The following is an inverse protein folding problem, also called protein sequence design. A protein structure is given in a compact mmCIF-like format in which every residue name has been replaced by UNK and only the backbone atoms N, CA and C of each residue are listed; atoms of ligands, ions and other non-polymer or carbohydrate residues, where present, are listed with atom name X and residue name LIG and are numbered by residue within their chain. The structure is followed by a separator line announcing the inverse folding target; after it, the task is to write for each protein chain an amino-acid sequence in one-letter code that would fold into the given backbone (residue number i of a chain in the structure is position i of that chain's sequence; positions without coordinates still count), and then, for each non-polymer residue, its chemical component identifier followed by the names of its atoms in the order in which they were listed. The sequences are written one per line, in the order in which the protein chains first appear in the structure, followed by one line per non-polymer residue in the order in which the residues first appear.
data_IF_406090901066
#
_entry.id   IF_406090901066
#
_cell.length_a   1.000
_cell.length_b   1.000
_cell.length_c   1.000
_cell.angle_alpha   90.00
_cell.angle_beta   90.00
_cell.angle_gamma   90.00
#
_symmetry.space_group_name_H-M   'P 1'
#
loop_
_entity.id
_entity.type
_entity.pdbx_description
1 polymer ?
#
# COMPACT_ATOMS: atom_id res chain seq x y z
N UNK A 1 -15.93 16.38 -3.88
CA UNK A 1 -15.06 16.38 -5.49
C UNK A 1 -13.99 15.90 -5.57
N UNK A 2 -12.91 15.60 -4.65
CA UNK A 2 -11.61 14.96 -4.62
C UNK A 2 -11.57 13.00 -5.10
N UNK A 3 -12.96 12.00 -4.31
CA UNK A 3 -13.20 11.03 -4.88
C UNK A 3 -13.72 11.26 -6.08
N UNK A 4 -15.07 11.42 -6.18
CA UNK A 4 -15.50 11.49 -7.48
C UNK A 4 -14.46 11.64 -8.88
N UNK A 5 -13.44 13.08 -8.37
CA UNK A 5 -12.88 13.44 -9.70
C UNK A 5 -11.62 13.21 -9.96
N UNK A 6 -11.03 12.63 -8.77
CA UNK A 6 -9.78 12.73 -8.49
C UNK A 6 -9.53 11.15 -8.37
N UNK A 7 -9.62 10.60 -7.19
CA UNK A 7 -9.00 9.07 -6.75
C UNK A 7 -9.90 8.56 -7.12
N UNK A 8 -11.32 7.86 -7.77
CA UNK A 8 -12.33 7.19 -8.03
C UNK A 8 -11.45 6.93 -9.68
N UNK A 9 -11.52 8.20 -10.40
CA UNK A 9 -11.25 8.00 -12.08
C UNK A 9 -9.72 7.18 -12.31
N UNK A 10 -8.43 7.65 -11.25
CA UNK A 10 -7.45 7.05 -11.04
C UNK A 10 -7.42 5.31 -10.54
N UNK A 11 -8.46 5.01 -9.47
CA UNK A 11 -8.67 3.50 -9.80
C UNK A 11 -9.56 2.86 -10.45
N UNK A 12 -10.80 3.14 -11.16
CA UNK A 12 -11.00 3.17 -12.31
C UNK A 12 -10.56 2.67 -13.21
N UNK A 13 -9.47 3.46 -14.05
CA UNK A 13 -7.98 2.92 -14.84
C UNK A 13 -7.30 2.11 -14.47
N UNK A 14 -7.07 1.34 -13.63
CA UNK A 14 -6.30 0.41 -12.69
C UNK A 14 -7.51 -1.41 -12.94
N UNK A 15 -8.70 -0.88 -12.62
CA UNK A 15 -9.65 -2.09 -12.42
C UNK A 15 -9.92 -1.82 -13.41
N UNK A 16 -10.68 -1.02 -14.20
CA UNK A 16 -11.55 -1.37 -15.51
C UNK A 16 -12.86 -1.41 -15.78
N UNK A 17 -13.33 -1.09 -14.14
CA UNK A 17 -14.93 -1.24 -13.98
C UNK A 17 -15.00 0.44 -13.20
N UNK A 18 -16.07 0.84 -13.20
CA UNK A 18 -16.24 1.82 -12.15
C UNK A 18 -16.26 1.55 -10.50
N UNK A 19 -16.17 2.51 -10.13
CA UNK A 19 -15.59 2.50 -8.23
C UNK A 19 -17.22 3.01 -8.12
N UNK A 20 -17.54 2.60 -6.88
CA UNK A 20 -18.92 3.14 -6.04
C UNK A 20 -18.03 4.30 -5.40
N UNK A 21 -19.00 5.63 -5.64
CA UNK A 21 -18.78 6.15 -4.54
C UNK A 21 -18.75 5.95 -3.04
N UNK A 22 -19.90 5.03 -2.55
CA UNK A 22 -19.90 4.48 -0.83
C UNK A 22 -19.15 4.10 -0.44
N UNK A 23 -17.64 3.30 -1.35
CA UNK A 23 -16.92 2.72 -0.97
C UNK A 23 -16.23 3.25 -0.05
N UNK A 24 -16.16 4.64 -0.22
CA UNK A 24 -15.53 5.32 0.27
C UNK A 24 -16.36 6.42 1.55
N UNK A 25 -17.22 6.23 1.85
CA UNK A 25 -18.18 6.96 2.35
C UNK A 25 -17.60 7.62 4.09
N UNK A 26 -17.48 8.90 4.31
CA UNK A 26 -17.21 9.05 5.70
C UNK A 26 -18.49 9.80 6.92
N UNK A 27 -18.61 9.06 7.74
CA UNK A 27 -19.73 9.49 8.33
C UNK A 27 -19.56 10.76 9.72
N UNK A 28 -18.04 10.26 10.36
CA UNK A 28 -17.48 10.48 11.39
C UNK A 28 -16.97 12.16 11.08
N UNK A 29 -17.81 13.51 11.56
CA UNK A 29 -17.13 14.94 11.08
C UNK A 29 -15.67 15.26 11.35
N UNK A 30 -14.97 14.12 12.39
CA UNK A 30 -13.15 14.02 12.80
C UNK A 30 -12.56 14.01 11.29
N UNK A 31 -12.96 12.66 10.94
CA UNK A 31 -12.82 11.79 9.44
C UNK A 31 -12.63 12.96 8.38
N UNK A 32 -14.15 13.67 8.34
CA UNK A 32 -14.81 14.32 6.71
C UNK A 32 -13.71 15.41 6.83
N UNK A 33 -13.23 16.25 8.03
CA UNK A 33 -12.50 17.56 8.49
C UNK A 33 -11.01 17.17 8.23
N UNK A 34 -10.38 15.87 8.60
CA UNK A 34 -9.43 15.78 7.97
C UNK A 34 -9.14 15.50 6.51
N UNK A 35 -9.70 14.42 6.14
CA UNK A 35 -9.84 13.82 4.40
C UNK A 35 -10.05 15.61 3.87
N UNK A 36 -10.66 16.22 4.11
CA UNK A 36 -10.88 17.31 3.50
C UNK A 36 -10.23 18.38 3.22
N UNK A 37 -9.03 18.70 4.74
CA UNK A 37 -8.12 19.41 4.83
C UNK A 37 -6.67 19.06 4.24
N UNK A 38 -6.32 17.82 4.35
CA UNK A 38 -5.54 16.94 4.45
C UNK A 38 -4.92 16.38 2.89
N UNK A 39 -6.26 15.61 2.77
CA UNK A 39 -6.35 14.70 1.48
C UNK A 39 -6.50 15.60 0.48
N UNK A 40 -7.89 15.91 0.19
CA UNK A 40 -8.76 16.59 -0.77
C UNK A 40 -8.28 17.71 -1.27
N UNK A 41 -8.29 18.85 -0.46
CA UNK A 41 -7.16 19.99 -0.62
C UNK A 41 -5.93 20.20 -0.30
N UNK A 42 -5.37 18.90 -0.19
CA UNK A 42 -3.60 18.95 -0.62
C UNK A 42 -3.25 19.00 -1.92
N UNK A 43 -2.42 20.44 -1.70
CA UNK A 43 -1.92 21.13 -3.03
C UNK A 43 -0.86 19.64 -4.12
N UNK A 44 -0.72 18.80 -3.36
CA UNK A 44 -0.03 18.09 -4.18
C UNK A 44 -0.68 16.73 -4.82
N UNK A 45 -0.14 16.05 -6.21
CA UNK A 45 -0.48 15.10 -6.86
C UNK A 45 -0.87 13.75 -6.05
N UNK A 46 -1.63 12.86 -6.47
CA UNK A 46 -1.93 12.01 -6.15
C UNK A 46 -0.40 10.77 -6.17
N UNK A 47 0.23 10.63 -5.21
CA UNK A 47 1.62 9.74 -4.24
C UNK A 47 2.58 11.07 -3.79
N UNK A 48 2.27 12.39 -3.95
CA UNK A 48 2.95 13.40 -3.51
C UNK A 48 2.02 13.96 -1.90
N UNK A 49 1.32 13.42 -1.64
CA UNK A 49 0.82 14.26 -0.28
C UNK A 49 1.86 14.01 0.45
N UNK A 50 2.40 13.28 0.67
CA UNK A 50 3.56 13.67 1.66
C UNK A 50 4.04 14.59 1.79
N UNK A 51 4.06 15.49 0.93
CA UNK A 51 5.04 16.58 0.95
C UNK A 51 4.19 17.56 1.36
N UNK A 52 3.01 17.60 1.93
CA UNK A 52 2.47 18.99 2.58
C UNK A 52 2.45 18.19 4.26
N UNK A 53 3.41 19.57 4.70
CA UNK A 53 3.64 19.44 5.99
C UNK A 53 3.01 19.76 7.18
N UNK A 54 2.43 21.21 6.47
CA UNK A 54 1.44 21.69 7.53
C UNK A 54 0.25 22.29 6.20
N UNK A 55 -0.98 21.98 7.35
CA UNK A 55 -2.43 22.65 6.45
C UNK A 55 -2.81 24.46 6.80
N UNK A 56 -2.15 24.62 7.76
CA UNK A 56 -2.15 26.31 7.53
C UNK A 56 -3.56 26.11 8.66
N UNK A 57 -4.18 24.95 9.09
CA UNK A 57 -5.76 25.28 10.11
C UNK A 57 -5.71 25.57 11.35
N UNK A 58 -4.42 25.64 11.73
CA UNK A 58 -4.57 25.93 13.57
C UNK A 58 -4.34 25.19 14.61
N UNK A 59 -5.14 23.54 13.37
CA UNK A 59 -5.32 23.05 14.95
C UNK A 59 -3.38 22.37 15.86
N UNK A 60 -4.21 21.70 16.85
CA UNK A 60 -3.02 21.37 17.44
C UNK A 60 -2.65 19.87 17.07
N UNK A 61 -3.16 19.20 16.01
CA UNK A 61 -2.88 17.96 15.40
C UNK A 61 -1.77 18.24 14.39
N UNK A 62 -1.88 19.34 13.36
CA UNK A 62 -0.91 19.99 12.63
C UNK A 62 -0.04 20.67 13.08
N UNK A 63 0.27 21.17 14.73
CA UNK A 63 1.22 21.17 15.26
C UNK A 63 2.18 20.21 15.45
N UNK A 64 1.67 19.26 16.23
CA UNK A 64 2.40 18.23 16.33
C UNK A 64 2.81 17.41 14.85
N UNK A 65 1.89 17.13 13.61
CA UNK A 65 2.23 16.76 12.35
C UNK A 65 3.32 17.53 12.15
N UNK A 66 3.50 18.59 11.86
CA UNK A 66 4.75 19.31 11.30
C UNK A 66 6.17 19.52 12.17
N UNK A 67 5.94 18.91 13.58
CA UNK A 67 7.27 18.34 14.14
C UNK A 67 7.49 17.05 13.68
N UNK A 68 6.73 16.33 13.72
CA UNK A 68 7.12 14.60 13.47
C UNK A 68 7.36 14.28 12.49
N UNK A 69 6.49 15.02 10.87
CA UNK A 69 6.44 14.24 9.96
C UNK A 69 7.94 14.05 9.06
N UNK A 70 8.93 15.21 8.60
CA UNK A 70 10.01 15.45 8.33
C UNK A 70 10.66 14.12 8.27
N UNK A 71 10.71 13.79 10.00
CA UNK A 71 11.62 12.56 10.28
C UNK A 71 10.86 11.38 9.90
N UNK A 72 9.29 11.83 10.07
CA UNK A 72 8.72 9.82 9.65
C UNK A 72 8.76 9.44 8.33
N UNK A 73 8.71 10.64 7.23
CA UNK A 73 8.50 11.05 6.22
C UNK A 73 10.08 10.18 5.57
N UNK A 74 11.55 11.10 6.24
CA UNK A 74 12.86 10.65 5.84
C UNK A 74 12.70 9.53 6.12
N UNK A 75 12.38 8.33 7.25
CA UNK A 75 12.66 6.70 7.74
C UNK A 75 11.64 6.01 6.82
N UNK A 76 10.47 6.57 6.13
CA UNK A 76 9.40 5.70 5.00
C UNK A 76 10.83 5.58 3.63
N UNK A 77 11.28 7.02 3.38
CA UNK A 77 11.96 7.13 1.97
C UNK A 77 13.14 5.84 2.55
N UNK A 78 13.96 5.84 3.61
CA UNK A 78 15.21 5.44 4.00
C UNK A 78 14.85 3.79 3.26
N UNK A 79 13.86 3.22 4.44
CA UNK A 79 13.66 2.23 4.61
C UNK A 79 12.81 1.84 3.22
N UNK A 80 12.26 2.11 2.59
CA UNK A 80 11.76 1.99 1.06
C UNK A 80 9.86 1.89 1.37
N UNK A 81 9.53 2.34 2.93
CA UNK A 81 7.81 1.86 3.04
C UNK A 81 7.40 2.86 2.00
N UNK A 82 6.10 2.36 1.54
CA UNK A 82 5.06 3.15 0.75
C UNK A 82 4.27 3.89 1.20
N UNK A 83 4.24 3.79 2.30
CA UNK A 83 3.06 4.60 4.06
C UNK A 83 3.72 3.93 5.48
N UNK A 84 3.97 4.67 6.19
CA UNK A 84 3.75 4.66 7.45
C UNK A 84 3.09 5.09 8.00
N UNK A 85 2.05 4.04 9.17
CA UNK A 85 0.45 4.67 9.99
C UNK A 85 0.97 4.43 11.29
N UNK A 86 0.45 5.35 12.07
CA UNK A 86 0.12 4.93 13.63
C UNK A 86 -1.41 5.23 13.28
N UNK A 87 -1.84 3.87 14.45
CA UNK A 87 -2.91 3.93 14.45
C UNK A 87 -3.15 3.71 16.07
N UNK A 88 -4.69 4.51 16.80
CA UNK A 88 -4.90 4.63 18.06
C UNK A 88 -5.71 3.18 18.55
N UNK A 89 -5.33 2.59 19.93
CA UNK A 89 -5.57 1.46 19.98
C UNK A 89 -7.03 1.21 20.70
N UNK A 90 -7.95 2.33 20.88
CA UNK A 90 -9.32 2.34 20.98
C UNK A 90 -10.02 1.76 20.12
N UNK A 91 -10.24 2.27 19.25
CA UNK A 91 -11.07 2.15 17.80
C UNK A 91 -10.33 1.84 16.76
N UNK A 92 -8.90 1.62 17.25
CA UNK A 92 -8.56 1.55 15.99
C UNK A 92 -8.46 2.39 14.41
N UNK A 93 -8.59 3.67 14.65
CA UNK A 93 -8.37 5.22 13.74
C UNK A 93 -6.76 5.15 13.36
N UNK A 94 -6.78 5.07 12.13
CA UNK A 94 -5.68 5.82 11.29
C UNK A 94 -5.31 7.56 12.06
N UNK A 95 -4.69 7.52 12.83
CA UNK A 95 -4.52 9.09 13.53
C UNK A 95 -3.42 9.70 12.66
N UNK A 96 -2.13 9.15 11.87
CA UNK A 96 -1.36 9.48 10.95
C UNK A 96 -1.18 8.29 9.74
N UNK A 97 -0.51 9.38 8.71
CA UNK A 97 -0.11 8.34 7.67
C UNK A 97 0.79 9.43 7.07
N UNK A 98 2.07 8.68 6.60
CA UNK A 98 2.94 9.72 5.61
C UNK A 98 2.51 10.09 4.38
N UNK A 99 2.14 8.96 3.78
CA UNK A 99 1.29 9.22 2.35
C UNK A 99 -0.12 10.18 2.18
N UNK A 100 -0.62 9.97 3.38
CA UNK A 100 -2.03 10.96 3.27
C UNK A 100 -3.06 10.16 3.04
N UNK A 101 -2.88 8.93 2.69
CA UNK A 101 -3.30 8.28 1.61
C UNK A 101 -4.93 7.85 2.57
N UNK A 102 -6.00 7.45 1.57
CA UNK A 102 -7.54 7.57 2.07
C UNK A 102 -8.08 6.76 3.23
N UNK A 103 -6.93 6.30 3.88
CA UNK A 103 -7.23 5.63 5.11
C UNK A 103 -7.10 6.43 6.60
N UNK A 104 -6.03 7.70 6.39
CA UNK A 104 -6.10 8.87 7.53
C UNK A 104 -7.73 8.72 7.85
N UNK A 105 -7.39 9.03 9.22
CA UNK A 105 -8.30 9.34 10.44
C UNK A 105 -9.70 8.22 9.70
N UNK A 106 -9.70 7.76 9.39
CA UNK A 106 -10.75 5.94 9.30
C UNK A 106 -10.59 5.43 10.59
N UNK A 107 -11.32 4.31 10.76
CA UNK A 107 -11.66 3.30 11.57
C UNK A 107 -11.29 1.60 11.01
N UNK A 108 -10.04 1.25 11.34
CA UNK A 108 -10.15 -0.04 11.07
C UNK A 108 -11.00 -1.31 11.59
N UNK A 109 -11.79 -1.05 12.39
CA UNK A 109 -12.66 -1.53 12.93
C UNK A 109 -13.96 -1.84 12.02
N UNK A 110 -14.52 -0.31 11.74
CA UNK A 110 -15.82 -0.39 11.35
C UNK A 110 -15.98 0.62 10.00
N UNK A 111 -14.81 1.01 9.77
CA UNK A 111 -14.89 2.25 8.75
C UNK A 111 -14.48 1.47 7.68
N UNK A 112 -14.66 2.15 6.37
CA UNK A 112 -14.53 2.00 4.70
C UNK A 112 -12.96 0.40 4.59
N UNK A 113 -12.15 0.43 5.16
CA UNK A 113 -10.96 0.14 5.21
C UNK A 113 -11.07 -1.24 6.32
N UNK A 114 -12.14 -1.51 6.78
CA UNK A 114 -11.90 -2.67 7.81
C UNK A 114 -12.23 -4.11 7.85
N UNK A 115 -12.08 -4.32 6.21
CA UNK A 115 -11.75 -5.66 5.45
C UNK A 115 -10.28 -5.90 4.80
N UNK A 116 -9.97 -4.71 4.63
CA UNK A 116 -8.34 -5.21 4.09
C UNK A 116 -6.98 -5.55 5.00
N UNK A 117 -5.98 -5.99 4.49
CA UNK A 117 -5.06 -6.26 5.06
C UNK A 117 -4.19 -5.18 5.96
N UNK A 118 -4.30 -4.50 5.88
CA UNK A 118 -4.05 -3.43 6.91
C UNK A 118 -4.30 -3.63 8.29
N UNK A 119 -5.99 -3.31 7.64
CA UNK A 119 -6.77 -3.67 9.33
C UNK A 119 -6.83 -4.80 9.85
N UNK A 120 -6.33 -5.98 9.11
CA UNK A 120 -5.90 -7.60 9.91
C UNK A 120 -4.36 -7.31 10.54
N UNK A 121 -3.41 -7.09 9.66
CA UNK A 121 -2.24 -6.18 10.38
C UNK A 121 -2.48 -5.55 11.81
N UNK A 122 -3.04 -4.85 11.95
CA UNK A 122 -3.54 -3.92 12.79
C UNK A 122 -4.22 -4.35 14.39
N UNK A 123 -5.06 -5.15 13.72
CA UNK A 123 -6.05 -6.05 14.83
C UNK A 123 -5.41 -7.23 14.88
N UNK A 124 -4.18 -7.89 14.74
CA UNK A 124 -3.50 -9.24 14.78
C UNK A 124 -2.26 -8.21 15.51
N UNK A 125 -1.68 -7.39 15.24
CA UNK A 125 -1.01 -6.63 16.33
C UNK A 125 -0.82 -6.50 17.50
N UNK A 126 -2.52 -5.69 17.49
CA UNK A 126 -2.98 -4.79 18.87
C UNK A 126 -3.38 -6.20 19.93
N UNK A 127 -3.78 -7.56 19.46
CA UNK A 127 -3.50 -8.98 20.14
C UNK A 127 -2.23 -9.32 20.72
N UNK A 128 -1.53 -8.87 20.78
CA UNK A 128 0.46 -9.30 20.94
C UNK A 128 0.76 -8.58 21.98
N UNK A 129 1.22 -9.20 23.27
CA UNK A 129 1.86 -8.97 25.10
C UNK A 129 2.82 -8.25 24.11
N UNK A 130 3.89 -8.68 23.44
CA UNK A 130 5.25 -8.24 23.15
C UNK A 130 5.48 -7.58 22.08
N UNK A 131 6.57 -6.77 21.58
CA UNK A 131 6.71 -5.80 20.44
C UNK A 131 7.37 -6.83 19.37
N UNK A 132 6.22 -8.10 18.74
CA UNK A 132 6.73 -8.82 17.58
C UNK A 132 6.19 -8.39 16.65
N UNK A 133 6.63 -8.84 15.62
CA UNK A 133 6.26 -8.19 14.12
C UNK A 133 5.09 -9.14 13.28
N UNK A 134 3.94 -8.56 13.26
CA UNK A 134 3.21 -9.17 11.95
C UNK A 134 3.14 -8.61 11.07
N UNK A 135 3.07 -10.05 9.70
CA UNK A 135 3.19 -9.72 8.28
C UNK A 135 2.05 -9.95 7.35
N UNK A 136 1.17 -9.14 7.33
CA UNK A 136 0.24 -9.50 6.06
C UNK A 136 0.76 -9.49 4.72
N UNK A 137 0.63 -10.38 3.96
CA UNK A 137 1.28 -10.44 2.29
C UNK A 137 0.46 -9.78 1.78
N UNK A 138 1.01 -9.64 0.88
CA UNK A 138 0.86 -8.59 -0.88
C UNK A 138 -1.19 -8.93 -0.77
N UNK A 139 -1.36 -7.99 -0.64
CA UNK A 139 -3.14 -7.81 -1.68
C UNK A 139 -2.94 -6.19 -2.66
N UNK A 140 -4.17 -5.86 -3.29
CA UNK A 140 -4.34 -5.24 -3.86
C UNK A 140 -5.08 -4.62 -2.91
N UNK A 141 -4.77 -3.05 -2.77
CA UNK A 141 -5.11 -1.92 -1.94
C UNK A 141 -5.59 -0.56 -2.10
N UNK A 142 -6.78 -0.56 -2.10
CA UNK A 142 -7.82 0.38 -3.36
C UNK A 142 -6.73 2.14 -2.49
N UNK A 143 -6.49 2.39 -1.24
CA UNK A 143 -5.25 3.62 -1.44
C UNK A 143 -4.64 3.69 -2.01
N UNK A 144 -3.97 2.63 -2.22
CA UNK A 144 -2.55 2.73 -3.26
C UNK A 144 -2.76 2.30 -4.55
N UNK A 145 -4.47 2.66 -5.16
CA UNK A 145 -4.96 2.69 -6.24
C UNK A 145 -4.48 1.10 -6.34
N UNK A 146 -5.18 0.38 -6.03
CA UNK A 146 -4.77 -1.30 -6.40
C UNK A 146 -3.19 -1.62 -6.31
N UNK A 147 -2.50 -1.19 -6.45
CA UNK A 147 -1.07 -1.85 -6.26
C UNK A 147 -0.89 -2.61 -5.70
N UNK A 148 -0.44 -3.68 -5.45
CA UNK A 148 0.28 -5.02 -4.75
C UNK A 148 1.38 -4.36 -3.69
N UNK A 149 0.44 -4.43 -1.99
CA UNK A 149 1.42 -4.01 -0.87
C UNK A 149 1.05 -5.22 0.02
N UNK A 150 2.38 -5.28 0.79
CA UNK A 150 2.39 -6.09 1.95
C UNK A 150 2.14 -5.40 2.95
N UNK A 151 1.80 -5.59 4.32
CA UNK A 151 1.86 -4.93 5.67
C UNK A 151 2.52 -5.55 6.62
N UNK A 152 3.43 -5.05 7.43
CA UNK A 152 4.21 -5.27 8.44
C UNK A 152 3.46 -4.08 9.58
N UNK A 153 3.15 -4.90 10.61
CA UNK A 153 2.93 -4.14 11.93
C UNK A 153 2.86 -4.60 13.48
N UNK A 154 3.38 -3.67 13.84
CA UNK A 154 3.61 -4.52 15.63
C UNK A 154 3.36 -3.07 16.61
N UNK A 155 2.90 -3.83 17.83
CA UNK A 155 2.31 -3.34 18.98
C UNK A 155 3.68 -1.96 19.40
N UNK A 156 2.73 -0.36 20.25
CA UNK A 156 3.19 0.39 20.67
C UNK A 156 3.11 -0.14 22.15
N UNK A 157 3.90 -0.48 23.18
CA UNK A 157 3.65 -0.69 24.39
C UNK A 157 4.73 0.23 25.46
N UNK A 158 3.64 1.14 26.21
CA UNK A 158 4.02 1.70 27.46
C UNK A 158 3.89 1.51 28.76
N UNK A 159 4.55 1.14 29.35
CA UNK A 159 4.62 1.02 30.78
C UNK A 159 3.82 -0.72 31.11
N UNK A 160 3.40 -1.42 29.66
CA UNK A 160 3.04 -2.47 30.15
C UNK A 160 1.41 -2.19 29.40
N UNK A 161 0.74 -1.25 29.00
CA UNK A 161 -0.42 -1.01 28.19
C UNK A 161 -0.08 -0.63 26.70
N UNK A 162 -0.82 -1.22 25.90
CA UNK A 162 -1.33 -0.86 24.18
C UNK A 162 -1.55 0.63 24.38
N UNK A 163 -0.38 1.30 23.82
CA UNK A 163 -0.38 2.66 23.16
C UNK A 163 -0.95 3.43 21.76
N UNK A 164 -0.80 2.29 20.94
CA UNK A 164 -0.75 2.45 19.64
C UNK A 164 -0.57 1.78 18.85
N UNK A 165 -0.76 1.18 17.20
CA UNK A 165 0.13 0.07 16.74
C UNK A 165 0.56 1.16 15.65
N UNK A 166 1.67 1.01 15.31
CA UNK A 166 3.16 0.76 14.04
C UNK A 166 2.86 -0.06 13.31
N UNK A 167 2.16 0.59 11.89
CA UNK A 167 2.12 -0.27 10.97
C UNK A 167 2.67 0.29 9.61
N UNK A 168 3.47 -0.31 8.52
CA UNK A 168 3.81 -0.20 7.33
C UNK A 168 3.60 -0.61 6.23
N UNK A 169 3.18 -0.03 5.02
CA UNK A 169 2.95 -0.74 3.64
C UNK A 169 3.89 -0.71 3.30
N UNK A 170 4.21 -1.98 2.34
CA UNK A 170 5.58 -2.26 1.46
C UNK A 170 5.31 -2.65 -0.25
N UNK A 171 6.11 -1.97 -0.94
CA UNK A 171 5.78 -2.62 -2.46
C UNK A 171 6.84 -3.76 -2.69
N UNK A 172 6.69 -4.67 -3.18
CA UNK A 172 7.85 -5.48 -3.79
C UNK A 172 9.11 -5.30 -4.59
N UNK A 173 9.39 -3.79 -4.52
CA UNK A 173 10.51 -3.27 -5.20
C UNK A 173 11.73 -3.29 -4.74
N UNK A 174 11.35 -3.30 -3.43
CA UNK A 174 12.85 -4.05 -2.35
C UNK A 174 13.45 -5.95 -2.96
N UNK A 175 12.47 -6.40 -2.43
CA UNK A 175 12.24 -7.58 -2.78
C UNK A 175 12.37 -8.31 -4.06
N UNK A 176 12.38 -7.39 -5.05
CA UNK A 176 12.56 -7.62 -6.52
C UNK A 176 14.22 -6.90 -6.90
N UNK A 177 14.63 -6.23 -6.64
CA UNK A 177 15.92 -5.66 -6.73
C UNK A 177 16.71 -6.56 -6.34
N UNK A 178 16.48 -7.05 -5.17
CA UNK A 178 17.71 -8.20 -4.04
C UNK A 178 17.87 -9.49 -4.92
N UNK A 179 16.45 -9.83 -6.09
CA UNK A 179 16.18 -10.73 -6.27
C UNK A 179 16.87 -11.32 -7.70
N UNK A 180 16.89 -9.62 -8.29
CA UNK A 180 17.41 -9.19 -9.66
C UNK A 180 18.87 -9.38 -9.56
N UNK A 181 19.00 -8.47 -8.57
CA UNK A 181 20.68 -8.10 -8.56
C UNK A 181 21.56 -8.77 -9.07
N UNK A 182 21.64 -10.02 -9.17
CA UNK A 182 22.58 -10.86 -9.35
C UNK A 182 22.53 -11.02 -10.95
N UNK A 183 21.90 -11.13 -11.36
CA UNK A 183 21.51 -10.37 -13.21
C UNK A 183 21.68 -9.63 -13.47
N UNK A 184 21.22 -8.51 -13.29
CA UNK A 184 21.66 -6.85 -13.47
C UNK A 184 23.38 -6.79 -13.47
N UNK A 185 24.29 -7.62 -12.51
CA UNK A 185 25.51 -7.05 -12.08
C UNK A 185 26.10 -8.59 -13.33
N UNK A 186 25.36 -9.31 -14.01
CA UNK A 186 26.37 -10.30 -15.19
C UNK A 186 26.79 -11.02 -14.28
N UNK A 187 26.21 -11.07 -13.35
CA UNK A 187 26.73 -12.75 -12.25
C UNK A 187 25.90 -14.15 -12.47
N UNK A 188 24.39 -13.99 -13.19
CA UNK A 188 23.66 -15.04 -13.41
C UNK A 188 23.67 -15.07 -15.14
N UNK A 189 23.23 -16.63 -15.24
CA UNK A 189 23.25 -17.16 -16.78
C UNK A 189 21.82 -15.90 -17.46
N UNK A 190 22.31 -15.88 -18.96
CA UNK A 190 21.14 -14.87 -19.53
C UNK A 190 19.68 -15.50 -19.38
N UNK A 191 19.64 -16.81 -19.33
CA UNK A 191 18.38 -17.22 -19.54
C UNK A 191 17.72 -18.08 -17.83
N UNK A 192 18.74 -17.22 -17.00
CA UNK A 192 18.23 -17.57 -15.46
C UNK A 192 17.10 -16.64 -14.87
N UNK A 193 15.95 -16.83 -13.81
CA UNK A 193 15.01 -16.51 -13.14
C UNK A 193 15.06 -16.65 -11.96
N UNK A 194 15.10 -15.56 -11.01
CA UNK A 194 14.55 -15.94 -9.62
C UNK A 194 13.39 -15.38 -9.48
N UNK A 195 12.36 -15.82 -8.60
CA UNK A 195 11.09 -14.63 -8.69
C UNK A 195 10.78 -15.67 -6.86
N UNK A 196 9.84 -14.73 -6.29
CA UNK A 196 9.20 -15.05 -5.19
C UNK A 196 7.96 -15.10 -5.55
N UNK A 197 7.27 -16.25 -4.98
CA UNK A 197 5.84 -17.15 -5.00
C UNK A 197 5.23 -17.23 -3.63
N UNK A 198 4.02 -15.82 -4.00
CA UNK A 198 3.15 -16.72 -2.71
C UNK A 198 2.57 -17.84 -2.34
N UNK A 199 1.53 -18.50 -0.94
CA UNK A 199 0.93 -19.63 -1.19
C UNK A 199 -0.50 -19.89 -2.19
N UNK A 200 -0.80 -19.11 -2.39
CA UNK A 200 -1.96 -18.29 -3.30
C UNK A 200 -1.30 -18.81 -5.46
N UNK A 201 0.06 -19.00 -5.63
CA UNK A 201 0.83 -19.68 -6.56
C UNK A 201 0.78 -17.87 -7.60
N UNK A 202 1.18 -17.41 -6.69
CA UNK A 202 1.27 -15.85 -7.57
C UNK A 202 2.41 -14.85 -7.30
N UNK A 203 2.79 -14.31 -8.07
CA UNK A 203 4.39 -13.94 -8.01
C UNK A 203 3.92 -12.70 -6.90
N UNK A 204 5.71 -12.86 -5.89
CA UNK A 204 5.85 -11.73 -4.55
C UNK A 204 7.06 -10.82 -5.17
N UNK A 205 7.46 -11.22 -6.67
CA UNK A 205 8.55 -10.04 -7.00
C UNK A 205 8.16 -10.03 -8.61
N UNK A 206 8.74 -8.91 -8.85
CA UNK A 206 8.61 -8.16 -10.78
C UNK A 206 9.12 -9.59 -11.46
N UNK A 207 8.15 -10.10 -12.29
CA UNK A 207 9.35 -11.13 -13.55
C UNK A 207 10.08 -10.07 -14.37
N UNK A 208 11.44 -10.59 -14.40
CA UNK A 208 12.66 -10.16 -15.22
C UNK A 208 12.45 -10.33 -16.38
N UNK A 209 11.35 -10.47 -17.37
CA UNK A 209 11.25 -10.61 -18.52
C UNK A 209 9.86 -9.58 -18.44
N UNK A 210 9.20 -9.40 -17.86
CA UNK A 210 8.33 -7.94 -17.53
C UNK A 210 9.02 -6.46 -17.68
N UNK A 211 10.19 -6.86 -16.72
CA UNK A 211 11.36 -5.78 -16.49
C UNK A 211 12.21 -5.08 -17.54
N UNK A 212 12.49 -6.40 -18.47
CA UNK A 212 13.30 -6.21 -19.51
C UNK A 212 12.36 -5.87 -20.66
N UNK A 213 10.80 -6.32 -21.01
CA UNK A 213 10.29 -5.85 -21.88
C UNK A 213 8.68 -6.43 -21.79
N UNK A 214 8.67 -5.31 -21.22
CA UNK A 214 6.89 -5.00 -20.92
C UNK A 214 5.62 -5.49 -21.50
N UNK A 215 6.09 -5.17 -22.91
CA UNK A 215 5.13 -5.13 -24.12
C UNK A 215 5.10 -6.64 -24.66
N UNK A 216 6.24 -7.26 -24.75
CA UNK A 216 6.75 -8.21 -25.21
C UNK A 216 6.29 -9.53 -24.25
N UNK A 217 6.48 -9.40 -22.90
CA UNK A 217 6.01 -10.03 -21.68
C UNK A 217 3.96 -10.02 -22.08
N UNK A 218 3.63 -9.15 -21.96
CA UNK A 218 2.08 -9.26 -22.16
C UNK A 218 1.25 -9.89 -22.73
N UNK A 219 2.26 -9.52 -24.34
CA UNK A 219 1.81 -10.08 -25.40
C UNK A 219 1.60 -11.52 -25.39
N UNK A 220 2.78 -12.12 -25.04
CA UNK A 220 3.04 -13.80 -24.97
C UNK A 220 2.45 -14.02 -23.47
N UNK A 221 2.07 -13.53 -22.66
CA UNK A 221 0.79 -14.03 -21.59
C UNK A 221 -0.55 -14.29 -22.25
N UNK A 222 -1.15 -12.90 -22.63
CA UNK A 222 -1.94 -13.34 -23.33
C UNK A 222 -2.52 -14.41 -24.63
N UNK A 223 -1.29 -14.44 -25.52
CA UNK A 223 -0.94 -15.78 -26.39
C UNK A 223 -1.06 -17.19 -25.77
N UNK A 224 -0.59 -17.41 -24.20
CA UNK A 224 -0.31 -18.34 -23.58
C UNK A 224 -1.95 -18.65 -23.07
N UNK A 225 -2.83 -17.41 -22.42
CA UNK A 225 -3.76 -17.59 -21.86
C UNK A 225 -3.97 -17.66 -20.80
N UNK A 226 -2.97 -18.26 -19.89
CA UNK A 226 -2.68 -18.35 -18.06
C UNK A 226 -3.17 -17.60 -17.32
N UNK A 227 -3.46 -16.30 -17.69
CA UNK A 227 -3.78 -14.75 -17.06
C UNK A 227 -4.88 -13.99 -17.96
N UNK A 228 -5.83 -13.51 -17.01
CA UNK A 228 -6.90 -13.23 -17.87
C UNK A 228 -6.93 -12.08 -17.49
N UNK A 229 -7.54 -11.17 -18.72
CA UNK A 229 -7.38 -10.12 -19.54
C UNK A 229 -8.13 -8.73 -18.22
N UNK A 230 -7.92 -9.16 -17.23
CA UNK A 230 -8.27 -7.88 -16.17
C UNK A 230 -6.50 -8.36 -15.30
N UNK A 231 -6.08 -9.09 -14.56
CA UNK A 231 -4.59 -9.32 -14.34
C UNK A 231 -4.02 -8.62 -15.32
N UNK A 232 -4.08 -8.90 -17.24
CA UNK A 232 -3.36 -8.68 -17.84
C UNK A 232 -3.34 -6.84 -17.87
N UNK A 233 -4.27 -6.46 -17.74
CA UNK A 233 -4.54 -4.95 -17.58
C UNK A 233 -4.04 -4.25 -16.73
N UNK A 234 -3.82 -5.11 -15.61
CA UNK A 234 -3.73 -3.99 -14.30
C UNK A 234 -1.91 -4.37 -14.18
N UNK A 235 -1.38 -5.54 -14.97
CA UNK A 235 -0.13 -5.52 -14.83
C UNK A 235 0.53 -4.27 -15.23
N UNK A 236 0.19 -3.85 -16.63
CA UNK A 236 0.28 -2.94 -17.58
C UNK A 236 -0.05 -1.31 -17.33
N UNK A 237 -1.07 -1.41 -16.54
CA UNK A 237 -0.99 -0.10 -15.85
C UNK A 237 -0.69 -0.01 -14.34
N UNK A 238 -0.12 -0.60 -13.58
CA UNK A 238 0.73 -0.79 -12.34
C UNK A 238 2.10 -1.13 -12.93
N UNK A 239 2.63 -1.35 -13.65
CA UNK A 239 4.31 -2.20 -13.76
C UNK A 239 4.61 -3.26 -13.01
N UNK A 240 3.71 -4.22 -12.87
CA UNK A 240 4.19 -5.25 -11.92
C UNK A 240 3.70 -6.26 -12.29
N UNK A 241 4.27 -7.78 -12.28
CA UNK A 241 3.53 -8.74 -12.09
C UNK A 241 3.05 -9.90 -10.87
N UNK A 242 3.32 -8.33 -9.87
CA UNK A 242 2.89 -9.17 -8.79
C UNK A 242 1.13 -9.42 -8.44
N UNK A 243 1.28 -10.07 -7.77
CA UNK A 243 0.04 -10.54 -7.63
C UNK A 243 -0.74 -11.04 -8.78
N UNK A 244 -0.49 -10.60 -9.95
CA UNK A 244 -1.52 -10.76 -10.98
C UNK A 244 -0.56 -11.93 -12.05
N UNK A 245 0.53 -12.20 -12.04
CA UNK A 245 1.08 -13.37 -12.47
C UNK A 245 0.71 -14.47 -11.81
N UNK A 246 0.03 -15.56 -12.38
CA UNK A 246 0.08 -17.36 -11.76
C UNK A 246 1.31 -17.71 -12.03
N UNK A 247 1.82 -18.85 -10.61
CA UNK A 247 2.66 -19.21 -11.06
C UNK A 247 2.77 -21.33 -11.39
N UNK A 248 1.79 -21.58 -12.16
CA UNK A 248 1.69 -22.89 -11.87
C UNK A 248 3.30 -24.02 -12.23
N UNK A 249 4.01 -23.84 -11.99
CA UNK A 249 5.28 -24.50 -12.00
C UNK A 249 4.95 -25.70 -10.83
N UNK A 250 4.68 -27.17 -11.37
CA UNK A 250 5.28 -27.76 -10.47
C UNK A 250 6.91 -28.07 -10.08
N UNK A 251 6.61 -28.11 -8.81
CA UNK A 251 8.54 -28.45 -8.05
C UNK A 251 8.66 -29.52 -8.61
#
# INVERSE_FOLDING_TARGET
EYYSGVFNPALESVRGESVDAAEFAFTDPGSIYVQSVWIAQNPFELGEKDLLTDAGDGTAWTAVHREIHPVLRETADRFGYSDLYLVEPENNVVVYSVGKDNTLATSLNSGPYASTALAKAVRSASDLLESTLVVEDFTAFAPALDEPVAFLATPLIEDGELTGVLAVSITSDGISDVLTRAWREGRQESTGEVYLVGQDRRMRSISRAFVEDPEAYLDRMEEIGDVDQIDLNRMAALGTTVLFQPVDSVA
#
